data_IF_428065098872
#
_entry.id   IF_428065098872
#
_cell.length_a   1.000
_cell.length_b   1.000
_cell.length_c   1.000
_cell.angle_alpha   90.00
_cell.angle_beta   90.00
_cell.angle_gamma   90.00
#
_symmetry.space_group_name_H-M   'P 1'
#
loop_
_entity.id
_entity.type
_entity.pdbx_description
1 polymer ?
#
# COMPACT_ATOMS: atom_id res chain seq x y z
N UNK A 1 -26.40 14.04 -43.20
CA UNK A 1 -26.34 13.15 -41.84
C UNK A 1 -26.01 12.05 -42.13
N UNK A 2 -25.39 11.77 -40.76
CA UNK A 2 -24.90 10.14 -40.68
C UNK A 2 -25.71 10.00 -39.83
N UNK A 3 -26.14 8.43 -39.95
CA UNK A 3 -26.54 8.18 -38.92
C UNK A 3 -25.82 6.71 -38.61
N UNK A 4 -25.47 6.55 -37.05
CA UNK A 4 -24.88 5.26 -36.65
C UNK A 4 -26.15 4.47 -35.87
N UNK A 5 -26.44 3.24 -37.03
CA UNK A 5 -27.37 1.95 -36.66
C UNK A 5 -26.06 1.33 -35.83
N UNK A 6 -27.11 0.59 -34.77
CA UNK A 6 -26.50 -0.24 -34.50
C UNK A 6 -27.31 -1.31 -33.32
N UNK A 7 -27.42 -2.87 -33.46
CA UNK A 7 -28.03 -3.36 -32.70
C UNK A 7 -28.16 -3.08 -31.31
N UNK A 8 -26.81 -3.46 -30.54
CA UNK A 8 -26.21 -2.99 -29.64
C UNK A 8 -24.56 -2.30 -29.08
N UNK A 9 -24.56 -1.49 -28.41
CA UNK A 9 -23.39 -1.06 -28.16
C UNK A 9 -22.76 -1.20 -26.75
N UNK A 10 -21.85 -1.86 -27.47
CA UNK A 10 -20.89 -2.26 -25.27
C UNK A 10 -19.50 -0.99 -25.10
N UNK A 11 -19.38 -0.48 -24.53
CA UNK A 11 -18.79 0.33 -24.17
C UNK A 11 -17.48 -0.03 -23.84
N UNK A 12 -16.08 0.28 -24.90
CA UNK A 12 -14.69 0.00 -24.85
C UNK A 12 -14.23 -1.20 -24.09
N UNK A 13 -15.15 -1.19 -22.86
CA UNK A 13 -14.10 -2.45 -21.84
C UNK A 13 -15.19 -3.51 -21.53
N UNK A 14 -16.22 -3.38 -22.16
CA UNK A 14 -16.98 -4.78 -21.99
C UNK A 14 -18.37 -4.46 -21.28
N UNK A 15 -18.46 -3.67 -20.36
CA UNK A 15 -19.22 -3.61 -18.94
C UNK A 15 -20.59 -2.06 -19.63
N UNK A 16 -21.50 -2.42 -19.38
CA UNK A 16 -22.94 -1.98 -19.83
C UNK A 16 -22.52 -0.81 -19.62
N UNK A 17 -23.41 0.30 -20.19
CA UNK A 17 -23.73 1.83 -19.88
C UNK A 17 -24.21 2.11 -18.51
N UNK A 18 -23.27 2.95 -17.25
CA UNK A 18 -23.80 2.84 -16.02
C UNK A 18 -23.02 1.73 -15.58
N UNK A 19 -22.69 0.69 -15.46
CA UNK A 19 -22.06 -0.39 -14.90
C UNK A 19 -20.83 0.23 -13.91
N UNK A 20 -20.60 0.19 -12.60
CA UNK A 20 -19.62 0.30 -11.92
C UNK A 20 -18.53 -1.31 -11.45
N UNK A 21 -17.31 -0.80 -10.83
CA UNK A 21 -16.91 -2.08 -10.18
C UNK A 21 -16.08 -3.01 -11.23
N UNK A 22 -15.91 -2.45 -12.66
CA UNK A 22 -14.54 -2.77 -13.58
C UNK A 22 -13.35 -2.52 -13.15
N UNK A 23 -12.16 -3.36 -13.74
CA UNK A 23 -10.84 -2.96 -13.20
C UNK A 23 -10.47 -2.53 -14.66
N UNK A 24 -10.03 -0.80 -14.76
CA UNK A 24 -9.57 -0.33 -16.06
C UNK A 24 -7.86 -0.19 -16.03
N UNK A 25 -7.65 -0.22 -15.27
CA UNK A 25 -5.61 -0.80 -15.22
C UNK A 25 -5.50 -0.82 -14.35
N UNK A 26 -4.03 -1.78 -14.07
CA UNK A 26 -3.06 -2.22 -12.97
C UNK A 26 -2.23 -1.81 -13.67
N UNK A 27 -1.23 -1.22 -12.30
CA UNK A 27 -0.04 -1.41 -12.07
C UNK A 27 1.10 -1.93 -10.89
N UNK A 28 1.76 -2.71 -11.25
CA UNK A 28 2.78 -3.31 -10.24
C UNK A 28 3.86 -3.35 -9.91
N UNK A 29 4.58 -3.13 -8.75
CA UNK A 29 6.50 -2.65 -8.73
C UNK A 29 6.81 -4.13 -7.83
N UNK A 30 7.77 -4.40 -7.83
CA UNK A 30 8.64 -5.44 -7.25
C UNK A 30 9.81 -4.41 -6.42
N UNK A 31 10.20 -4.43 -5.72
CA UNK A 31 11.33 -4.03 -4.54
C UNK A 31 11.82 -4.98 -3.83
N UNK A 32 13.22 -5.37 -4.28
CA UNK A 32 14.33 -6.54 -4.28
C UNK A 32 15.26 -5.77 -2.84
N UNK A 33 15.28 -4.34 -2.81
CA UNK A 33 16.46 -3.52 -2.14
C UNK A 33 15.90 -3.59 -0.47
N UNK A 34 16.97 -4.06 0.27
CA UNK A 34 17.19 -4.46 1.78
C UNK A 34 17.34 -3.55 2.69
N UNK A 35 16.45 -3.06 3.75
CA UNK A 35 16.31 -1.70 4.33
C UNK A 35 16.12 -1.99 5.71
N UNK A 36 16.51 -1.23 6.63
CA UNK A 36 16.56 -1.34 8.16
C UNK A 36 15.92 0.08 8.56
N UNK A 37 15.23 0.23 9.60
CA UNK A 37 14.41 0.98 10.31
C UNK A 37 14.67 0.81 12.43
N UNK A 38 15.04 1.97 12.45
CA UNK A 38 14.41 2.46 13.83
C UNK A 38 13.79 3.59 13.98
N UNK A 39 13.28 3.80 13.20
CA UNK A 39 12.10 5.07 13.13
C UNK A 39 10.52 5.05 14.12
N UNK A 40 10.51 5.67 15.23
CA UNK A 40 9.12 5.51 15.83
C UNK A 40 8.22 6.23 15.32
N UNK A 41 8.98 6.79 13.98
CA UNK A 41 7.21 7.58 13.63
C UNK A 41 7.58 7.09 11.57
N UNK A 42 6.24 7.26 11.14
CA UNK A 42 6.24 6.82 9.97
C UNK A 42 7.30 7.48 9.28
N UNK A 43 7.85 6.70 8.22
CA UNK A 43 8.57 6.89 7.10
C UNK A 43 8.50 6.27 5.79
N UNK A 44 9.28 7.00 5.12
CA UNK A 44 9.00 6.20 3.39
C UNK A 44 10.40 5.71 3.30
N UNK A 45 11.12 6.11 4.15
CA UNK A 45 13.02 5.98 4.25
C UNK A 45 13.33 4.69 4.23
N UNK A 46 14.07 3.82 3.06
CA UNK A 46 14.14 2.76 2.72
C UNK A 46 12.75 1.37 2.45
N UNK A 47 11.35 2.11 2.24
CA UNK A 47 10.77 1.33 1.56
C UNK A 47 9.94 2.49 0.20
N UNK A 48 10.66 3.60 -0.08
CA UNK A 48 10.18 3.79 -1.49
C UNK A 48 10.39 3.35 -2.45
N UNK A 49 11.10 2.09 -2.80
CA UNK A 49 11.29 1.01 -3.83
C UNK A 49 9.72 0.46 -4.09
N UNK A 50 8.86 0.60 -3.26
CA UNK A 50 7.56 0.49 -3.40
C UNK A 50 6.46 1.41 -4.24
N UNK A 51 6.86 2.70 -4.10
CA UNK A 51 6.39 3.56 -4.51
C UNK A 51 5.89 3.65 -6.09
N UNK A 52 4.53 3.66 -6.18
CA UNK A 52 4.22 3.47 -7.67
C UNK A 52 3.08 4.78 -7.87
N UNK A 53 2.94 4.98 -9.46
CA UNK A 53 2.24 6.00 -9.19
C UNK A 53 1.13 5.40 -10.60
N UNK A 54 -0.31 5.88 -10.67
CA UNK A 54 -1.39 5.89 -11.38
C UNK A 54 -1.76 6.77 -11.75
N UNK A 55 -2.55 6.81 -12.85
CA UNK A 55 -3.48 8.49 -13.37
C UNK A 55 -4.28 7.71 -13.50
N UNK A 56 -5.46 7.90 -12.74
CA UNK A 56 -7.33 8.13 -12.78
C UNK A 56 -7.80 8.10 -14.56
N UNK A 57 -8.59 7.39 -14.82
CA UNK A 57 -9.18 7.67 -15.79
C UNK A 57 -10.19 8.73 -15.97
N UNK A 58 -10.69 8.44 -14.44
CA UNK A 58 -11.99 9.60 -14.13
C UNK A 58 -11.88 9.75 -12.59
N UNK A 59 -12.54 10.81 -12.13
CA UNK A 59 -12.26 10.96 -10.80
C UNK A 59 -13.09 10.22 -9.90
N UNK A 60 -14.18 9.52 -10.44
CA UNK A 60 -14.90 8.63 -9.92
C UNK A 60 -14.74 7.67 -9.55
N UNK A 61 -13.30 7.09 -10.18
CA UNK A 61 -12.63 5.72 -10.03
C UNK A 61 -11.91 5.83 -8.65
N UNK A 62 -12.08 4.31 -8.34
CA UNK A 62 -11.54 4.07 -6.96
C UNK A 62 -10.13 3.65 -7.30
N UNK A 63 -9.31 2.97 -6.38
CA UNK A 63 -7.94 2.96 -6.50
C UNK A 63 -7.71 1.84 -5.37
N UNK A 64 -8.06 0.46 -5.98
CA UNK A 64 -7.50 -0.65 -4.99
C UNK A 64 -6.20 -1.17 -4.90
N UNK A 65 -5.66 -0.57 -3.65
CA UNK A 65 -3.98 -1.09 -3.02
C UNK A 65 -4.05 -2.30 -2.44
N UNK A 66 -2.57 -3.24 -3.12
CA UNK A 66 -2.41 -4.18 -2.67
C UNK A 66 -1.36 -4.24 -1.96
N UNK A 67 -0.74 -4.68 -1.13
CA UNK A 67 0.84 -4.41 -0.78
C UNK A 67 1.34 -5.74 0.17
N UNK A 68 2.54 -6.76 -0.59
CA UNK A 68 3.05 -7.90 0.64
C UNK A 68 4.67 -7.55 0.35
N UNK A 69 4.66 -7.61 1.75
CA UNK A 69 5.75 -7.24 2.44
C UNK A 69 6.26 -8.31 3.35
N UNK A 70 8.25 -8.10 2.95
CA UNK A 70 8.95 -9.10 3.94
C UNK A 70 9.56 -7.98 4.98
N UNK A 71 8.51 -8.94 6.70
CA UNK A 71 9.12 -7.50 7.13
C UNK A 71 9.66 -8.65 8.61
N UNK A 72 10.71 -8.31 9.58
CA UNK A 72 11.24 -8.81 10.52
C UNK A 72 11.58 -7.55 11.59
N UNK A 73 12.17 -8.04 12.76
CA UNK A 73 12.42 -7.18 14.03
C UNK A 73 13.54 -8.24 14.76
N UNK A 74 14.58 -7.20 15.38
CA UNK A 74 16.24 -7.52 15.92
C UNK A 74 15.88 -8.11 17.08
N UNK A 75 14.03 -7.73 17.93
CA UNK A 75 13.64 -8.93 18.94
C UNK A 75 12.51 -8.43 19.34
N UNK A 76 12.01 -9.00 20.24
CA UNK A 76 10.66 -9.15 20.84
C UNK A 76 9.86 -7.58 20.82
N UNK A 77 9.30 -7.34 19.66
CA UNK A 77 8.42 -6.08 19.66
C UNK A 77 7.66 -5.96 18.33
N UNK A 78 7.38 -4.63 18.39
CA UNK A 78 6.16 -4.62 17.06
C UNK A 78 6.88 -3.56 16.19
N UNK A 79 6.38 -3.75 14.88
CA UNK A 79 6.26 -2.35 13.85
C UNK A 79 5.38 -2.21 13.25
N UNK A 80 5.02 -1.26 11.80
CA UNK A 80 3.63 -1.24 11.56
C UNK A 80 3.97 -0.85 10.55
N UNK A 81 3.14 -0.83 9.42
CA UNK A 81 2.98 -0.34 8.44
C UNK A 81 1.21 0.60 8.14
N UNK A 82 1.57 1.53 6.83
CA UNK A 82 0.27 2.36 6.66
C UNK A 82 0.32 2.76 4.78
N UNK A 83 -0.44 2.70 4.29
CA UNK A 83 -0.42 3.28 3.20
C UNK A 83 -0.71 4.75 3.30
N UNK A 84 0.03 4.84 1.80
CA UNK A 84 0.08 6.61 1.86
C UNK A 84 -0.14 6.70 0.22
N UNK A 85 -0.93 7.99 0.06
CA UNK A 85 -0.66 8.82 -1.25
C UNK A 85 -0.07 9.66 -0.92
N UNK A 86 1.20 10.31 -1.39
CA UNK A 86 2.29 11.30 -1.75
C UNK A 86 3.25 10.88 -0.69
N UNK A 87 3.44 9.49 -0.65
CA UNK A 87 4.37 9.07 0.53
C UNK A 87 5.71 9.84 0.91
N UNK A 88 6.12 10.22 -0.20
CA UNK A 88 7.55 10.97 -0.28
C UNK A 88 7.48 12.38 0.31
N UNK A 89 5.69 12.82 0.14
CA UNK A 89 5.77 14.10 0.46
C UNK A 89 5.17 14.33 1.38
N UNK A 90 3.95 15.50 1.80
CA UNK A 90 2.79 15.31 2.60
C UNK A 90 1.95 14.31 2.79
N UNK A 91 2.17 13.26 3.29
CA UNK A 91 1.39 11.74 3.27
C UNK A 91 -0.14 11.70 3.28
N UNK A 92 -0.94 11.51 2.48
CA UNK A 92 -2.40 10.92 3.38
C UNK A 92 -2.60 9.53 3.58
N UNK A 93 -2.69 9.91 5.11
CA UNK A 93 -2.69 8.55 5.90
C UNK A 93 -4.64 7.45 5.06
N UNK A 94 -3.93 6.23 4.75
CA UNK A 94 -4.72 5.65 4.41
C UNK A 94 -5.37 4.45 6.13
N UNK A 95 -6.04 5.01 7.20
CA UNK A 95 -6.15 4.34 8.08
C UNK A 95 -7.52 3.63 8.57
N UNK A 96 -7.55 2.87 8.92
CA UNK A 96 -8.62 2.00 9.07
C UNK A 96 -9.90 1.96 10.18
N UNK A 97 -9.31 3.09 11.04
CA UNK A 97 -9.98 3.66 12.20
C UNK A 97 -9.59 5.53 11.55
N UNK A 98 -10.90 5.99 11.49
CA UNK A 98 -10.84 7.66 11.33
C UNK A 98 -10.65 8.76 12.42
N UNK A 99 -9.47 7.76 13.25
CA UNK A 99 -8.95 8.47 14.38
C UNK A 99 -7.15 8.85 13.86
N UNK A 100 -7.16 10.38 13.45
CA UNK A 100 -5.80 10.68 13.33
C UNK A 100 -5.22 10.82 13.93
N UNK A 101 -5.39 10.57 15.38
CA UNK A 101 -4.49 11.19 16.94
C UNK A 101 -3.69 10.21 17.25
N UNK A 102 -3.79 8.77 16.24
CA UNK A 102 -3.24 7.51 16.89
C UNK A 102 -2.50 6.83 16.27
N UNK A 103 -1.74 7.71 14.59
CA UNK A 103 -0.85 7.46 14.11
C UNK A 103 0.50 7.08 14.21
N UNK A 104 0.60 7.33 15.95
CA UNK A 104 2.27 6.85 15.75
C UNK A 104 2.68 5.55 15.79
N UNK A 105 3.60 4.64 14.56
CA UNK A 105 3.72 3.34 14.84
C UNK A 105 4.49 3.15 16.19
N UNK A 106 5.14 3.87 17.53
CA UNK A 106 5.47 3.29 18.82
C UNK A 106 4.33 3.43 19.67
N UNK A 107 3.28 3.79 19.57
CA UNK A 107 2.20 3.88 20.96
C UNK A 107 1.07 2.72 20.33
N UNK A 108 0.40 2.62 21.47
CA UNK A 108 -0.54 1.34 21.69
C UNK A 108 -1.93 1.58 20.60
N UNK A 109 -1.66 2.45 20.01
CA UNK A 109 -2.82 3.58 19.66
C UNK A 109 -4.04 2.06 18.44
N UNK A 110 -5.45 2.67 18.60
CA UNK A 110 -6.09 1.41 17.69
C UNK A 110 -6.80 2.51 16.69
N UNK A 111 -5.98 2.51 15.33
CA UNK A 111 -6.29 3.02 14.39
C UNK A 111 -5.72 2.78 13.25
N UNK A 112 -4.25 1.73 13.07
CA UNK A 112 -3.87 2.08 12.05
C UNK A 112 -3.82 0.22 11.34
N UNK A 113 -3.64 0.32 10.35
CA UNK A 113 -3.89 -1.37 10.12
C UNK A 113 -2.18 -2.20 10.60
N UNK A 114 -2.61 -2.24 11.87
CA UNK A 114 -1.41 -2.71 12.34
C UNK A 114 -0.98 -4.20 12.17
N UNK A 115 -0.28 -4.48 11.28
CA UNK A 115 0.43 -5.62 11.39
C UNK A 115 1.97 -6.32 12.20
N UNK A 116 1.26 -7.13 12.86
CA UNK A 116 2.36 -7.05 14.45
C UNK A 116 3.26 -8.24 13.84
N UNK A 117 4.60 -7.18 13.61
CA UNK A 117 6.12 -7.54 13.53
C UNK A 117 6.35 -8.60 14.20
N UNK A 118 6.13 -9.47 14.78
CA UNK A 118 6.59 -10.15 16.20
C UNK A 118 7.89 -11.11 15.78
N UNK A 119 8.65 -10.78 16.37
CA UNK A 119 9.57 -12.34 16.51
C UNK A 119 9.06 -12.91 17.39
N UNK A 120 8.73 -14.13 17.01
CA UNK A 120 8.07 -15.24 17.51
C UNK A 120 9.11 -15.79 18.25
N UNK A 121 9.18 -16.14 19.40
CA UNK A 121 9.92 -17.02 20.52
C UNK A 121 11.23 -17.65 20.06
N UNK A 122 12.24 -17.22 19.91
CA UNK A 122 13.54 -17.57 19.87
C UNK A 122 14.18 -17.89 18.53
N UNK A 123 13.56 -17.71 17.18
CA UNK A 123 13.55 -18.09 15.90
C UNK A 123 13.28 -16.66 14.82
N UNK A 124 14.34 -16.81 14.00
CA UNK A 124 14.28 -15.60 12.75
C UNK A 124 13.37 -16.12 11.70
N UNK A 125 12.48 -15.54 12.27
CA UNK A 125 10.74 -15.58 11.31
C UNK A 125 10.69 -14.57 10.52
N UNK A 126 10.89 -14.66 9.26
CA UNK A 126 10.57 -13.06 8.47
C UNK A 126 9.30 -13.90 8.50
N UNK A 127 8.44 -11.93 8.79
CA UNK A 127 6.98 -12.62 8.31
C UNK A 127 6.65 -11.85 6.67
N UNK A 128 5.93 -12.63 6.00
CA UNK A 128 5.71 -12.07 4.93
C UNK A 128 3.81 -11.39 5.27
N UNK A 129 3.76 -10.00 5.02
CA UNK A 129 2.74 -9.66 5.38
C UNK A 129 2.10 -8.84 4.49
N UNK A 130 0.92 -9.45 4.16
CA UNK A 130 0.00 -8.73 3.18
C UNK A 130 -1.12 -7.45 3.84
N UNK A 131 -1.63 -6.36 3.08
CA UNK A 131 -2.56 -5.37 2.91
C UNK A 131 -2.83 -4.79 2.30
N UNK A 132 -4.40 -4.50 2.40
CA UNK A 132 -4.82 -3.96 1.24
C UNK A 132 -6.24 -3.01 1.43
N UNK A 133 -5.98 -1.85 1.02
CA UNK A 133 -6.61 -0.72 1.14
C UNK A 133 -7.71 0.00 -0.46
N UNK A 134 -8.49 0.81 -0.35
CA UNK A 134 -9.03 1.53 -0.98
C UNK A 134 -8.92 3.32 -0.93
N UNK A 135 -9.16 4.24 -2.16
CA UNK A 135 -8.68 5.53 -1.92
C UNK A 135 -9.97 5.84 -3.16
N UNK A 136 -10.20 6.93 -3.34
CA UNK A 136 -11.29 7.74 -4.01
C UNK A 136 -10.55 9.38 -4.16
N UNK A 137 -9.41 8.91 -5.37
CA UNK A 137 -8.84 10.53 -5.17
C UNK A 137 -9.12 11.68 -5.85
N UNK A 138 -10.38 11.49 -6.42
CA UNK A 138 -11.40 12.21 -7.01
C UNK A 138 -10.61 13.40 -8.00
N UNK A 139 -9.69 12.56 -8.72
CA UNK A 139 -9.03 13.31 -9.61
C UNK A 139 -8.15 12.20 -11.03
N UNK A 140 -8.16 13.03 -12.14
CA UNK A 140 -7.41 12.53 -13.41
C UNK A 140 -6.29 12.66 -13.52
N UNK A 141 -5.27 13.37 -12.40
CA UNK A 141 -3.78 13.45 -12.64
C UNK A 141 -3.27 12.27 -12.01
N UNK A 142 -1.81 12.40 -12.16
CA UNK A 142 -1.28 11.31 -11.78
C UNK A 142 -1.05 11.56 -10.04
N UNK A 143 -1.29 10.07 -9.76
CA UNK A 143 -1.29 9.98 -7.66
C UNK A 143 -0.43 9.03 -8.06
N UNK A 144 0.66 9.13 -6.46
CA UNK A 144 1.57 8.04 -6.43
C UNK A 144 0.90 7.29 -4.83
N UNK A 145 1.52 6.05 -5.22
CA UNK A 145 1.07 5.43 -3.93
C UNK A 145 2.09 4.76 -3.11
N UNK A 146 2.03 4.25 -1.95
CA UNK A 146 3.63 3.38 -1.28
C UNK A 146 3.11 3.08 0.21
N UNK A 147 3.76 2.90 0.92
CA UNK A 147 3.70 2.16 2.09
C UNK A 147 4.62 2.97 3.19
N UNK A 148 4.40 3.66 4.45
CA UNK A 148 5.23 4.21 5.28
C UNK A 148 5.31 2.94 6.36
N UNK A 149 6.59 2.94 6.97
CA UNK A 149 6.46 2.47 8.04
C UNK A 149 6.89 2.45 8.89
N UNK A 150 7.15 1.59 10.14
CA UNK A 150 7.74 2.12 11.81
C UNK A 150 7.86 0.96 12.65
N UNK A 151 8.70 1.34 13.74
CA UNK A 151 8.69 0.46 14.73
C UNK A 151 8.57 0.88 16.27
N UNK A 152 7.93 0.11 17.10
CA UNK A 152 8.16 0.71 18.68
C UNK A 152 9.35 0.43 19.09
N UNK A 153 9.89 0.31 18.99
CA UNK A 153 11.49 -0.24 19.52
C UNK A 153 12.34 -1.10 18.74
N UNK A 154 13.22 -1.59 19.11
CA UNK A 154 14.47 -2.43 18.37
C UNK A 154 14.66 -2.24 16.95
N UNK A 155 15.63 -2.32 16.01
CA UNK A 155 15.63 -2.44 14.87
C UNK A 155 14.47 -3.46 13.78
N UNK A 156 13.74 -2.97 12.70
CA UNK A 156 12.71 -3.37 11.74
C UNK A 156 13.88 -3.18 10.66
N UNK A 157 13.71 -5.03 9.96
CA UNK A 157 14.39 -5.17 8.90
C UNK A 157 13.45 -5.27 7.64
N UNK A 158 13.60 -4.55 6.52
CA UNK A 158 12.89 -4.33 5.41
C UNK A 158 13.63 -5.62 4.01
N UNK A 159 12.69 -6.97 3.68
CA UNK A 159 13.42 -7.63 2.90
C UNK A 159 14.57 -8.75 3.05
N UNK A 160 14.83 -8.61 4.15
CA UNK A 160 15.74 -9.05 4.86
C UNK A 160 15.58 -9.39 6.54
N UNK A 161 16.36 -10.18 7.31
CA UNK A 161 16.35 -10.52 8.59
C UNK A 161 17.65 -10.70 9.27
N UNK A 162 18.01 -10.59 10.49
CA UNK A 162 19.05 -10.22 10.91
C UNK A 162 19.93 -11.37 10.48
N UNK A 163 19.60 -12.81 10.40
CA UNK A 163 20.60 -13.23 10.21
C UNK A 163 21.18 -13.54 8.20
N UNK A 164 20.85 -13.01 7.63
CA UNK A 164 21.44 -12.32 6.15
C UNK A 164 19.84 -12.74 5.40
N UNK A 165 18.86 -13.75 5.33
CA UNK A 165 17.98 -13.46 4.52
C UNK A 165 17.81 -12.75 3.68
N UNK A 166 17.40 -12.55 2.21
CA UNK A 166 16.48 -11.93 1.67
C UNK A 166 15.42 -12.25 1.45
N UNK A 167 14.34 -11.53 0.67
CA UNK A 167 13.16 -11.24 0.35
C UNK A 167 12.94 -10.23 -0.48
N UNK A 168 12.14 -10.49 -1.13
CA UNK A 168 11.14 -9.38 -1.80
C UNK A 168 9.83 -8.59 -1.55
N UNK A 169 9.49 -7.99 -2.09
CA UNK A 169 7.75 -7.30 -1.43
C UNK A 169 7.52 -6.50 -2.99
N UNK A 170 6.46 -6.74 -3.08
CA UNK A 170 5.51 -6.48 -4.18
C UNK A 170 4.44 -5.26 -3.62
N UNK A 171 3.51 -4.09 -4.56
CA UNK A 171 2.98 -3.49 -4.30
C UNK A 171 2.01 -3.64 -5.94
N UNK A 172 0.60 -3.53 -5.57
CA UNK A 172 -0.27 -3.79 -7.12
C UNK A 172 -1.12 -2.87 -6.47
N UNK A 173 -1.68 -2.10 -7.80
CA UNK A 173 -2.63 -0.67 -7.95
C UNK A 173 -3.39 -1.17 -9.14
N UNK A 174 -4.95 -1.21 -8.58
CA UNK A 174 -6.08 -1.33 -9.61
C UNK A 174 -6.61 -0.39 -9.62
N UNK A 175 -6.95 0.62 -10.82
CA UNK A 175 -8.13 1.35 -10.39
C UNK A 175 -9.27 0.53 -11.12
N UNK A 176 -10.64 1.21 -10.41
CA UNK A 176 -11.87 0.21 -10.43
C UNK A 176 -12.54 1.48 -10.60
N UNK A 177 -13.90 1.13 -11.88
CA UNK A 177 -14.55 2.11 -12.17
C UNK A 177 -15.09 2.31 -11.24
N UNK A 178 -15.76 3.80 -10.66
CA UNK A 178 -17.11 4.49 -10.11
C UNK A 178 -18.31 3.68 -9.96
#
# INVERSE_FOLDING_TARGET
MSELRTNKIYPRDGLPAGASGGIIQIVEKIDSTTNTTTSTSWTNSGVDGLNISITPTSASNKILMMVTMHLEMSGSSTGSIIFARDPAGTPVYFANSGVASSLNPGNNSTGVSKLFLSQGYTGLNGQTTSHFGVDSPGTTSSVTYGVLWGVHDSTGYYNRGPGGYNGSSSIVLMEISG
#
